data_IF_823649630526
#
_entry.id   IF_823649630526
#
_cell.length_a   1.000
_cell.length_b   1.000
_cell.length_c   1.000
_cell.angle_alpha   90.00
_cell.angle_beta   90.00
_cell.angle_gamma   90.00
#
_symmetry.space_group_name_H-M   'P 1'
#
loop_
_entity.id
_entity.type
_entity.pdbx_description
1 polymer ?
#
# COMPACT_ATOMS: atom_id res chain seq x y z
N UNK A 1 -21.65 4.85 24.85
CA UNK A 1 -20.91 5.23 23.54
C UNK A 1 -21.34 5.47 22.13
N UNK A 2 -20.42 5.73 21.37
CA UNK A 2 -20.99 6.03 20.06
C UNK A 2 -20.62 5.23 19.15
N UNK A 3 -21.32 4.70 18.64
CA UNK A 3 -20.84 3.26 17.94
C UNK A 3 -20.44 3.69 16.34
N UNK A 4 -20.95 4.97 16.12
CA UNK A 4 -20.58 5.40 15.07
C UNK A 4 -18.81 6.14 14.58
N UNK A 5 -18.87 6.58 15.26
CA UNK A 5 -16.84 7.03 16.10
C UNK A 5 -16.39 5.86 15.68
N UNK A 6 -16.35 4.85 16.42
CA UNK A 6 -15.71 3.59 16.91
C UNK A 6 -15.97 2.52 15.50
N UNK A 7 -17.14 3.01 14.81
CA UNK A 7 -17.07 2.32 13.32
C UNK A 7 -16.24 2.94 12.09
N UNK A 8 -16.04 4.53 12.44
CA UNK A 8 -15.08 4.88 11.68
C UNK A 8 -13.76 4.83 11.86
N UNK A 9 -13.58 4.63 12.83
CA UNK A 9 -12.16 4.68 13.54
C UNK A 9 -11.59 3.09 12.84
N UNK A 10 -12.75 2.07 12.83
CA UNK A 10 -12.19 0.37 12.56
C UNK A 10 -11.98 0.35 11.09
N UNK A 11 -13.29 1.17 10.49
CA UNK A 11 -12.72 1.04 8.60
C UNK A 11 -11.32 1.72 8.13
N UNK A 12 -11.02 3.26 8.78
CA UNK A 12 -10.05 3.40 8.22
C UNK A 12 -8.66 2.46 9.12
N UNK A 13 -8.87 1.94 10.05
CA UNK A 13 -8.12 0.95 10.28
C UNK A 13 -7.79 -0.18 9.50
N UNK A 14 -9.29 -0.58 8.85
CA UNK A 14 -8.63 -1.37 7.71
C UNK A 14 -8.30 -1.16 6.57
N UNK A 15 -8.52 -0.10 6.09
CA UNK A 15 -8.24 0.53 4.67
C UNK A 15 -6.58 -0.14 4.14
N UNK A 16 -5.65 -0.09 5.61
CA UNK A 16 -4.39 0.02 4.98
C UNK A 16 -3.73 -1.29 5.04
N UNK A 17 -4.55 -2.62 5.84
CA UNK A 17 -4.58 -3.97 5.33
C UNK A 17 -5.27 -4.21 4.27
N UNK A 18 -6.09 -3.99 3.96
CA UNK A 18 -6.99 -4.05 2.62
C UNK A 18 -6.08 -3.81 1.66
N UNK A 19 -5.79 -2.62 1.80
CA UNK A 19 -4.48 -2.21 0.66
C UNK A 19 -3.29 -3.12 0.34
N UNK A 20 -2.46 -3.59 1.36
CA UNK A 20 -1.60 -4.09 1.81
C UNK A 20 -2.17 -5.67 1.17
N UNK A 21 -3.09 -6.31 1.40
CA UNK A 21 -3.55 -7.39 0.69
C UNK A 21 -3.80 -8.11 -0.50
N UNK A 22 -4.53 -6.46 -1.18
CA UNK A 22 -4.97 -6.05 -2.69
C UNK A 22 -3.41 -6.30 -3.10
N UNK A 23 -2.44 -5.35 -3.05
CA UNK A 23 -1.40 -5.37 -3.23
C UNK A 23 -0.47 -6.86 -3.88
N UNK A 24 -0.12 -7.33 -2.45
CA UNK A 24 0.36 -8.60 -2.56
C UNK A 24 -0.45 -9.53 -3.87
N UNK A 25 -1.83 -9.25 -3.44
CA UNK A 25 -2.18 -10.27 -4.78
C UNK A 25 -2.46 -9.35 -6.56
N UNK A 26 -1.61 -8.50 -6.41
CA UNK A 26 -1.73 -7.71 -7.85
C UNK A 26 -3.38 -7.41 -7.86
N UNK A 27 -4.33 -7.35 -7.37
CA UNK A 27 -5.80 -7.00 -7.37
C UNK A 27 -5.88 -5.75 -7.53
N UNK A 28 -5.37 -5.07 -8.56
CA UNK A 28 -5.10 -3.29 -8.63
C UNK A 28 -7.07 -3.31 -9.11
N UNK A 29 -7.68 -3.71 -9.24
CA UNK A 29 -9.58 -3.51 -9.17
C UNK A 29 -9.90 -3.29 -8.26
N UNK A 30 -9.02 -4.06 -6.75
CA UNK A 30 -9.55 -3.43 -5.64
C UNK A 30 -8.43 -2.55 -5.49
N UNK A 31 -7.51 -2.70 -5.04
CA UNK A 31 -6.58 -1.36 -5.25
C UNK A 31 -7.60 -0.01 -5.68
N UNK A 32 -7.95 0.19 -6.73
CA UNK A 32 -8.51 1.31 -7.10
C UNK A 32 -9.82 1.57 -6.41
N UNK A 33 -10.44 0.41 -6.18
CA UNK A 33 -11.42 0.66 -4.94
C UNK A 33 -11.49 1.50 -3.76
N UNK A 34 -10.07 1.13 -3.36
CA UNK A 34 -9.60 1.77 -2.00
C UNK A 34 -9.22 3.17 -2.28
N UNK A 35 -8.53 3.60 -3.29
CA UNK A 35 -8.17 4.66 -3.44
C UNK A 35 -9.23 5.91 -3.92
N UNK A 36 -8.95 6.91 -3.46
CA UNK A 36 -9.06 8.06 -3.67
C UNK A 36 -9.55 8.53 -5.56
N UNK A 37 -10.42 8.58 -6.00
CA UNK A 37 -9.70 9.09 -7.37
C UNK A 37 -8.90 10.40 -7.88
N UNK A 38 -8.72 11.48 -6.92
CA UNK A 38 -8.34 12.24 -6.74
C UNK A 38 -6.84 11.89 -5.50
N UNK A 39 -6.75 11.33 -5.24
CA UNK A 39 -5.60 11.24 -4.39
C UNK A 39 -4.47 11.30 -4.35
N UNK A 40 -3.47 12.08 -3.68
CA UNK A 40 -2.51 12.61 -3.46
C UNK A 40 -0.98 11.67 -3.28
N UNK A 41 -0.59 10.93 -4.36
CA UNK A 41 0.41 9.78 -3.97
C UNK A 41 1.94 10.47 -4.11
N UNK A 42 2.88 10.19 -3.19
CA UNK A 42 4.54 10.18 -3.46
C UNK A 42 4.55 8.93 -2.95
N UNK A 43 5.83 8.34 -3.06
CA UNK A 43 6.72 7.10 -2.60
C UNK A 43 8.24 7.83 -3.02
N UNK A 44 8.85 7.05 -1.85
CA UNK A 44 10.42 6.81 -2.12
C UNK A 44 10.48 5.56 -2.09
N UNK A 45 11.11 4.73 -3.65
CA UNK A 45 12.18 3.99 -3.31
C UNK A 45 12.99 3.93 -3.53
N UNK A 46 14.34 2.71 -3.66
CA UNK A 46 15.68 2.99 -3.99
C UNK A 46 16.01 4.03 -5.41
N UNK A 47 16.59 4.83 -5.29
CA UNK A 47 16.80 5.76 -5.83
C UNK A 47 16.11 6.90 -7.09
N UNK A 48 14.95 6.71 -6.54
CA UNK A 48 13.24 7.21 -7.52
C UNK A 48 12.83 7.55 -6.26
N UNK A 49 11.78 9.15 -6.83
CA UNK A 49 10.91 9.62 -5.68
C UNK A 49 9.36 9.31 -7.13
N UNK A 50 8.87 9.31 -6.81
CA UNK A 50 7.39 8.73 -7.24
C UNK A 50 6.21 9.98 -7.15
N UNK A 51 5.08 10.31 -7.80
CA UNK A 51 4.43 11.43 -7.50
C UNK A 51 3.24 10.83 -8.12
N UNK A 52 2.08 10.92 -7.80
CA UNK A 52 1.00 10.44 -8.48
C UNK A 52 -0.31 11.57 -8.14
N UNK A 53 -1.17 12.37 -8.85
CA UNK A 53 -2.10 13.05 -8.13
C UNK A 53 -4.06 12.01 -8.72
N UNK A 54 -3.69 11.22 -9.33
CA UNK A 54 -4.97 10.68 -9.49
C UNK A 54 -4.59 8.65 -9.20
N UNK A 55 -5.96 8.54 -8.78
CA UNK A 55 -6.21 6.64 -8.70
C UNK A 55 -5.10 6.15 -10.03
N UNK A 56 -5.52 6.30 -11.31
CA UNK A 56 -5.15 5.71 -12.17
C UNK A 56 -3.65 5.69 -12.66
N UNK A 57 -3.13 7.09 -12.08
CA UNK A 57 -1.32 7.10 -11.91
C UNK A 57 -0.97 6.56 -11.01
N UNK A 58 -1.60 6.55 -10.14
CA UNK A 58 -1.00 5.41 -8.52
C UNK A 58 -1.11 4.00 -9.42
N UNK A 59 -2.24 3.69 -9.31
CA UNK A 59 -1.90 2.02 -9.99
C UNK A 59 -1.24 2.06 -11.16
N UNK A 60 -0.83 2.55 -11.80
CA UNK A 60 0.07 2.55 -13.36
C UNK A 60 1.48 2.63 -12.34
N UNK A 61 2.04 3.50 -11.24
CA UNK A 61 3.72 3.27 -10.57
C UNK A 61 3.10 1.42 -10.10
N UNK A 62 1.76 1.91 -8.87
CA UNK A 62 2.09 0.01 -8.27
C UNK A 62 2.10 -0.82 -9.57
N UNK A 63 1.66 -0.55 -10.52
CA UNK A 63 1.66 -1.93 -11.54
C UNK A 63 3.24 -2.27 -11.85
N UNK A 64 4.05 -0.91 -12.13
CA UNK A 64 5.28 -1.13 -12.07
C UNK A 64 6.28 -1.56 -10.89
N UNK A 65 5.71 -1.77 -10.05
CA UNK A 65 6.65 -2.68 -8.92
C UNK A 65 5.98 -4.14 -8.85
N UNK A 66 4.30 -3.95 -8.76
CA UNK A 66 4.35 -5.59 -8.60
C UNK A 66 3.79 -6.11 -10.34
N UNK A 67 4.73 -5.97 -11.15
CA UNK A 67 4.41 -6.54 -12.41
C UNK A 67 4.22 -7.63 -12.33
N UNK A 68 3.34 -7.96 -13.54
CA UNK A 68 3.20 -9.73 -13.76
C UNK A 68 4.68 -10.77 -13.44
N UNK A 69 5.56 -10.15 -13.93
CA UNK A 69 6.70 -10.98 -13.63
C UNK A 69 7.33 -10.99 -11.94
N UNK A 70 7.01 -10.57 -11.10
CA UNK A 70 7.48 -10.23 -9.54
C UNK A 70 5.55 -10.90 -8.68
N UNK A 71 5.95 -12.01 -8.45
CA UNK A 71 5.26 -12.28 -7.94
C UNK A 71 5.03 -12.64 -6.27
N UNK A 72 4.22 -11.79 -5.45
CA UNK A 72 4.02 -12.31 -3.97
C UNK A 72 3.71 -13.58 -3.53
N UNK A 73 4.04 -14.55 -2.99
CA UNK A 73 3.39 -15.74 -2.95
C UNK A 73 3.36 -15.55 -1.07
N UNK A 74 3.93 -14.83 -0.54
CA UNK A 74 3.96 -15.17 0.86
C UNK A 74 3.78 -13.54 1.89
N UNK A 75 2.60 -13.28 2.46
CA UNK A 75 2.71 -11.88 2.82
C UNK A 75 3.48 -12.21 4.40
N UNK A 76 4.49 -11.62 5.09
CA UNK A 76 4.94 -11.82 6.59
C UNK A 76 4.76 -11.55 7.27
N UNK A 77 4.34 -10.01 6.99
CA UNK A 77 3.21 -9.13 8.07
C UNK A 77 2.64 -8.23 7.49
N UNK A 78 1.84 -7.72 8.33
CA UNK A 78 1.15 -6.61 8.09
C UNK A 78 0.72 -5.98 9.94
N UNK A 79 1.23 -4.65 9.51
CA UNK A 79 0.82 -3.55 10.82
C UNK A 79 0.34 -2.87 10.73
N UNK A 80 -0.36 -2.26 11.36
CA UNK A 80 -0.97 -0.69 11.43
C UNK A 80 -0.74 0.51 11.99
N UNK A 81 -1.00 1.76 12.94
CA UNK A 81 -0.41 2.77 13.50
C UNK A 81 -1.46 3.55 13.54
N UNK A 82 -1.33 4.54 14.32
CA UNK A 82 -2.08 5.59 14.18
C UNK A 82 -1.30 6.92 14.80
N UNK A 83 -0.87 7.88 14.22
CA UNK A 83 -0.47 8.83 14.71
C UNK A 83 -0.94 10.72 14.26
N UNK A 84 -1.62 10.82 15.40
CA UNK A 84 -2.57 11.55 15.32
C UNK A 84 -4.01 11.43 14.51
N UNK A 85 -4.42 12.46 13.23
CA UNK A 85 -4.94 12.43 12.59
C UNK A 85 -4.31 11.30 11.17
N UNK A 86 -2.91 11.03 11.19
CA UNK A 86 -2.31 9.81 10.26
C UNK A 86 -2.47 8.65 10.43
N UNK A 87 -2.86 7.34 9.82
CA UNK A 87 -2.82 6.30 10.08
C UNK A 87 -1.35 5.94 9.09
N UNK A 88 -1.06 4.12 9.72
CA UNK A 88 0.22 4.02 8.71
C UNK A 88 -0.07 2.68 8.91
N UNK A 89 0.33 1.59 7.82
CA UNK A 89 0.83 0.42 7.55
C UNK A 89 2.07 0.49 7.03
N UNK A 90 2.28 -1.00 7.59
CA UNK A 90 3.46 -1.35 7.16
C UNK A 90 3.49 -2.85 6.96
N UNK A 91 4.21 -3.09 5.62
CA UNK A 91 3.88 -4.54 5.12
C UNK A 91 5.20 -5.44 4.77
N UNK A 92 5.37 -6.81 4.89
CA UNK A 92 6.14 -7.35 4.44
C UNK A 92 5.97 -8.19 3.43
N UNK A 93 6.22 -8.71 2.76
CA UNK A 93 6.16 -9.70 1.64
C UNK A 93 7.36 -10.36 0.57
N UNK A 94 7.01 -11.47 0.79
CA UNK A 94 8.60 -12.70 -0.13
C UNK A 94 7.30 -13.13 -1.49
N UNK A 95 8.25 -13.25 -2.02
CA UNK A 95 7.62 -13.30 -3.63
C UNK A 95 8.89 -14.22 -4.85
N UNK A 96 8.63 -13.91 -5.72
CA UNK A 96 9.81 -14.49 -6.93
C UNK A 96 9.38 -13.48 -8.35
N UNK A 97 10.60 -13.41 -8.35
CA UNK A 97 10.63 -13.18 -10.08
C UNK A 97 12.18 -13.64 -10.55
N UNK A 98 11.81 -13.56 -11.94
CA UNK A 98 13.23 -14.27 -12.81
C UNK A 98 14.49 -14.55 -12.15
N UNK A 99 15.22 -13.66 -11.42
CA UNK A 99 16.01 -13.53 -10.76
C UNK A 99 16.38 -14.38 -9.30
N UNK A 100 15.06 -14.33 -9.29
CA UNK A 100 15.22 -15.30 -7.84
C UNK A 100 14.50 -15.02 -7.07
N UNK A 101 14.63 -15.30 -5.91
CA UNK A 101 13.15 -15.05 -4.68
C UNK A 101 13.63 -13.15 -4.21
N UNK A 102 12.40 -12.53 -3.55
CA UNK A 102 12.92 -11.57 -2.74
C UNK A 102 12.28 -11.39 -1.72
N UNK A 103 12.38 -10.13 -1.38
CA UNK A 103 11.64 -9.51 0.10
C UNK A 103 11.61 -8.05 -0.09
N UNK A 104 10.62 -7.60 0.09
CA UNK A 104 9.99 -6.09 -0.10
C UNK A 104 9.27 -5.93 1.22
N UNK A 105 10.00 -5.07 1.93
CA UNK A 105 8.60 -3.81 2.99
C UNK A 105 8.54 -2.22 2.70
N UNK A 106 7.19 -1.94 2.86
CA UNK A 106 7.29 -0.93 2.60
C UNK A 106 6.03 -0.16 3.47
N UNK A 107 6.38 0.95 3.86
CA UNK A 107 5.57 1.49 5.00
C UNK A 107 5.24 3.19 4.43
N UNK A 108 3.58 3.19 4.87
CA UNK A 108 3.04 4.16 4.37
C UNK A 108 2.36 4.95 5.39
N UNK A 109 2.09 6.02 5.54
CA UNK A 109 1.26 6.73 6.05
C UNK A 109 0.34 7.16 5.02
N UNK A 110 -1.08 7.49 5.93
CA UNK A 110 -2.14 7.78 4.57
C UNK A 110 -3.16 8.58 5.56
N UNK A 111 -4.30 9.18 5.13
CA UNK A 111 -5.07 9.70 5.37
C UNK A 111 -6.28 9.33 4.50
N UNK A 112 -7.82 9.20 5.74
CA UNK A 112 -9.02 8.91 4.77
C UNK A 112 -9.60 9.61 4.31
N UNK A 113 -10.42 9.58 3.16
CA UNK A 113 -11.31 10.67 2.41
C UNK A 113 -12.30 10.41 1.96
N UNK A 114 -13.83 9.75 2.41
CA UNK A 114 -15.34 9.31 1.88
C UNK A 114 -14.50 7.85 1.74
N UNK A 115 -14.02 7.47 3.14
CA UNK A 115 -14.21 5.80 3.11
C UNK A 115 -12.99 5.41 2.40
N UNK A 116 -12.15 6.21 1.58
CA UNK A 116 -11.01 5.75 1.01
C UNK A 116 -9.75 6.37 1.36
N UNK A 117 -8.41 5.90 0.50
CA UNK A 117 -7.27 6.53 0.59
C UNK A 117 -7.31 8.15 -0.02
N UNK A 118 -7.23 9.11 0.59
CA UNK A 118 -7.17 10.55 0.16
C UNK A 118 -5.57 10.64 -0.40
N UNK A 119 -4.42 10.43 0.98
CA UNK A 119 -3.39 10.93 0.66
C UNK A 119 -2.51 10.12 0.98
N UNK A 120 -1.41 10.08 0.74
CA UNK A 120 -0.49 8.52 1.11
C UNK A 120 1.08 9.04 0.67
N UNK A 121 1.72 8.51 1.40
CA UNK A 121 3.49 8.87 1.85
C UNK A 121 3.74 7.38 1.84
N UNK A 122 4.77 7.29 0.93
CA UNK A 122 5.18 5.48 0.94
C UNK A 122 6.45 5.35 1.14
N UNK A 123 7.42 4.93 1.94
CA UNK A 123 8.64 4.65 1.84
C UNK A 123 8.84 2.91 1.33
N UNK A 124 9.80 2.46 0.49
CA UNK A 124 10.00 1.03 -0.04
C UNK A 124 11.39 0.82 0.05
N UNK A 125 11.57 -0.14 0.74
CA UNK A 125 12.79 -0.84 0.97
C UNK A 125 13.82 -1.40 -0.66
N UNK A 126 12.87 -1.42 -1.67
CA UNK A 126 13.29 -2.14 -2.92
C UNK A 126 13.27 -3.59 -2.26
N UNK A 127 12.78 -4.37 -3.76
CA UNK A 127 13.21 -5.67 -3.98
C UNK A 127 14.24 -6.28 -3.62
N UNK A 128 14.44 -6.68 -2.07
CA UNK A 128 16.04 -7.18 -1.87
C UNK A 128 16.06 -8.97 -2.18
N UNK A 129 17.04 -8.82 -2.73
CA UNK A 129 17.39 -10.49 -2.92
C UNK A 129 17.61 -11.43 -2.07
N UNK A 130 17.22 -12.92 -1.41
CA UNK A 130 17.25 -13.94 -0.60
C UNK A 130 17.85 -14.84 -1.23
N UNK A 131 18.68 -15.14 -0.44
CA UNK A 131 20.11 -15.78 -0.95
C UNK A 131 18.99 -17.29 -0.56
#
# INVERSE_FOLDING_TARGET
MTPTSSATSARADLLGPAFANALARADFAQVAEILCPDIEFRALTPRRFWEAQTAPETLDILRTWFHPGRVVDDVLGVRTDLVDDRQSVTYRFAGEEPEGRFVIEQHAYYTERDDRIGWMRLLCSGFRPVA
#
